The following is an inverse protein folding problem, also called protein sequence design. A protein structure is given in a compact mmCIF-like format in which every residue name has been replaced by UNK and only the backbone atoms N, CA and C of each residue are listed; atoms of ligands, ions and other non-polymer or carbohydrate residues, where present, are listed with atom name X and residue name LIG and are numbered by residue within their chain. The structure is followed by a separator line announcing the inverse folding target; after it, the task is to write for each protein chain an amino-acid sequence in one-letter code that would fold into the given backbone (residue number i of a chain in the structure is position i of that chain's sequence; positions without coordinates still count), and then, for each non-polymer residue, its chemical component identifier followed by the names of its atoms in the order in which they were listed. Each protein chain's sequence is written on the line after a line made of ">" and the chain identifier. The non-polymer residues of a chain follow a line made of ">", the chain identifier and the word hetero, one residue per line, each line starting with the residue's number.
data_IF_889779818397
#
_entry.id   IF_889779818397
#
_cell.length_a   1.000
_cell.length_b   1.000
_cell.length_c   1.000
_cell.angle_alpha   90.00
_cell.angle_beta   90.00
_cell.angle_gamma   90.00
#
_symmetry.space_group_name_H-M   'P 1'
#
loop_
_entity.id
_entity.type
_entity.pdbx_description
1 polymer ?
#
# COMPACT_ATOMS: atom_id res chain seq x y z
N UNK A 1 -3.07 -13.63 14.26
CA UNK A 1 -4.03 -12.72 14.99
C UNK A 1 -3.88 -11.40 14.52
N UNK A 2 -3.98 -10.45 13.68
CA UNK A 2 -3.85 -9.85 12.93
C UNK A 2 -3.84 -8.02 14.39
N UNK A 3 -2.70 -7.60 14.49
CA UNK A 3 -2.68 -6.83 15.27
C UNK A 3 -3.42 -4.84 15.06
N UNK A 4 -3.34 -4.55 13.45
CA UNK A 4 -3.45 -3.23 12.97
C UNK A 4 -5.04 -2.65 12.96
N UNK A 5 -5.76 -3.50 13.26
CA UNK A 5 -7.22 -3.74 13.53
C UNK A 5 -7.53 -3.58 15.38
N UNK A 6 -6.57 -3.58 15.98
CA UNK A 6 -7.20 -3.67 17.66
C UNK A 6 -6.81 -2.48 18.79
N UNK A 7 -6.00 -1.17 17.57
CA UNK A 7 -6.48 -0.16 18.05
C UNK A 7 -7.49 0.59 17.83
N UNK A 8 -7.90 0.86 18.66
CA UNK A 8 -9.31 1.30 19.15
C UNK A 8 -8.79 3.04 19.13
N UNK A 9 -8.86 4.24 18.99
CA UNK A 9 -8.62 5.63 18.83
C UNK A 9 -8.92 5.80 20.73
N UNK A 10 -7.71 6.10 21.14
CA UNK A 10 -8.23 6.55 22.76
C UNK A 10 -8.61 7.75 22.73
N UNK A 11 -9.14 8.81 22.18
CA UNK A 11 -9.91 9.51 21.59
C UNK A 11 -10.59 10.16 20.15
N UNK A 12 -11.68 10.51 20.35
CA UNK A 12 -12.19 10.39 18.91
C UNK A 12 -12.79 9.37 18.41
N UNK A 13 -13.34 9.81 16.76
CA UNK A 13 -14.16 8.43 16.38
C UNK A 13 -13.36 7.81 15.05
N UNK A 14 -13.30 7.20 14.46
CA UNK A 14 -12.98 6.67 13.24
C UNK A 14 -13.80 6.00 12.52
N UNK A 15 -13.76 6.52 10.91
CA UNK A 15 -15.07 5.66 10.54
C UNK A 15 -14.16 5.39 9.39
N UNK A 16 -14.59 4.46 8.48
CA UNK A 16 -14.44 4.11 7.38
C UNK A 16 -15.50 3.02 6.21
N UNK A 17 -15.63 3.99 4.97
CA UNK A 17 -17.04 3.42 4.16
C UNK A 17 -18.22 3.40 5.11
N UNK A 18 -18.03 4.30 5.48
CA UNK A 18 -19.19 4.73 6.28
C UNK A 18 -19.72 3.63 7.81
N UNK A 19 -18.65 3.08 7.79
CA UNK A 19 -18.30 1.92 8.93
C UNK A 19 -17.95 2.90 10.23
N UNK A 20 -18.78 3.09 11.60
CA UNK A 20 -17.94 3.59 12.76
C UNK A 20 -16.65 2.50 13.25
N UNK A 21 -15.84 2.70 13.59
CA UNK A 21 -14.78 1.34 14.46
C UNK A 21 -15.39 2.10 15.78
N UNK A 22 -15.66 -0.10 16.23
CA UNK A 22 -16.20 -0.05 17.80
C UNK A 22 -17.82 -0.41 17.77
N UNK A 23 -18.11 0.64 16.61
CA UNK A 23 -19.36 -0.10 16.50
C UNK A 23 -20.42 -1.19 15.29
N UNK A 24 -19.08 -1.68 14.29
CA UNK A 24 -19.21 -1.94 13.39
C UNK A 24 -18.50 -3.41 13.67
N UNK A 25 -19.32 -4.89 12.84
CA UNK A 25 -18.15 -5.93 12.62
C UNK A 25 -17.23 -5.43 11.98
N UNK A 26 -15.98 -5.92 13.24
CA UNK A 26 -14.86 -5.55 12.23
C UNK A 26 -14.33 -6.49 11.18
N UNK A 27 -14.66 -7.83 11.41
CA UNK A 27 -14.61 -8.70 10.10
C UNK A 27 -15.18 -8.93 9.22
N UNK A 28 -16.51 -8.18 9.21
CA UNK A 28 -16.99 -7.53 8.13
C UNK A 28 -16.60 -6.81 7.28
N UNK A 29 -15.68 -5.88 7.95
CA UNK A 29 -15.02 -4.39 7.47
C UNK A 29 -13.73 -5.16 7.12
N UNK A 30 -13.14 -6.06 7.60
CA UNK A 30 -11.92 -6.79 6.72
C UNK A 30 -11.75 -6.86 5.65
N UNK A 31 -12.74 -7.98 5.48
CA UNK A 31 -13.07 -8.00 3.65
C UNK A 31 -13.23 -7.03 2.73
N UNK A 32 -13.93 -6.05 3.24
CA UNK A 32 -14.09 -4.36 2.09
C UNK A 32 -12.99 -3.59 2.20
N UNK A 33 -11.58 -3.66 2.89
CA UNK A 33 -10.48 -3.32 3.02
C UNK A 33 -9.31 -4.07 3.45
N UNK A 34 -8.50 -3.63 2.08
CA UNK A 34 -7.86 -4.13 2.02
C UNK A 34 -5.95 -3.52 2.84
N UNK A 35 -5.30 -4.43 3.48
CA UNK A 35 -4.44 -3.89 3.53
C UNK A 35 -2.57 -4.63 2.79
N UNK A 36 -1.73 -3.69 2.60
CA UNK A 36 -0.63 -4.26 2.17
C UNK A 36 -0.43 -2.96 3.08
N UNK A 37 0.91 -4.29 3.94
CA UNK A 37 2.13 -3.53 4.91
C UNK A 37 2.93 -4.70 5.49
N UNK A 38 4.42 -4.18 5.81
CA UNK A 38 5.04 -4.87 6.19
C UNK A 38 4.36 -5.75 7.73
N UNK A 39 3.90 -5.37 8.23
CA UNK A 39 3.05 -6.19 9.66
C UNK A 39 2.06 -7.25 8.84
N UNK A 40 1.46 -7.72 7.46
CA UNK A 40 1.18 -8.20 7.19
C UNK A 40 1.95 -9.49 6.33
N UNK A 41 3.33 -8.81 5.97
CA UNK A 41 4.19 -9.53 5.12
C UNK A 41 4.37 -10.95 6.51
N UNK A 42 5.31 -10.24 7.55
CA UNK A 42 5.33 -10.71 8.66
C UNK A 42 4.97 -11.40 9.28
N UNK A 43 3.35 -11.85 9.03
CA UNK A 43 2.64 -12.46 9.64
C UNK A 43 2.03 -13.55 9.21
N UNK A 44 2.32 -13.31 7.26
CA UNK A 44 2.17 -14.84 6.43
C UNK A 44 3.15 -15.92 7.06
N UNK A 45 2.54 -17.09 6.37
CA UNK A 45 3.42 -18.53 7.12
C UNK A 45 4.46 -18.19 5.20
N UNK A 46 5.77 -18.78 5.53
CA UNK A 46 6.51 -18.86 4.82
C UNK A 46 6.15 -19.92 3.96
N UNK A 47 6.03 -20.95 4.69
CA UNK A 47 5.63 -22.46 4.13
C UNK A 47 4.18 -22.28 2.75
N UNK A 48 3.56 -21.52 3.03
CA UNK A 48 2.84 -21.26 1.76
C UNK A 48 3.27 -20.93 0.61
N UNK A 49 2.49 -21.28 -0.44
CA UNK A 49 2.42 -21.36 -1.96
C UNK A 49 2.01 -19.63 -1.91
N UNK A 50 3.21 -18.96 -2.76
CA UNK A 50 2.60 -17.61 -3.53
C UNK A 50 1.13 -17.59 -3.67
N UNK A 51 0.74 -19.01 -4.48
CA UNK A 51 -1.11 -19.03 -4.47
C UNK A 51 -1.51 -18.99 -3.55
N UNK A 52 -1.27 -19.74 -2.93
CA UNK A 52 -1.97 -19.54 -1.37
C UNK A 52 -2.25 -18.60 -0.57
N UNK A 53 -0.96 -17.88 -0.53
CA UNK A 53 -1.08 -16.33 0.05
C UNK A 53 -2.32 -15.31 -0.52
N UNK A 54 -2.06 -15.54 -2.09
CA UNK A 54 -2.91 -14.59 -2.64
C UNK A 54 -4.73 -15.29 -2.39
N UNK A 55 -4.55 -16.09 -2.45
CA UNK A 55 -6.28 -16.97 -2.34
C UNK A 55 -7.25 -16.76 -0.61
N UNK A 56 -5.68 -16.86 0.27
CA UNK A 56 -6.23 -16.31 2.07
C UNK A 56 -6.31 -14.63 1.42
N UNK A 57 -6.33 -14.10 0.88
CA UNK A 57 -6.77 -12.55 0.78
C UNK A 57 -8.50 -12.60 0.78
N UNK A 58 -9.08 -13.44 -0.05
CA UNK A 58 -10.52 -13.46 -0.34
C UNK A 58 -11.73 -13.25 0.75
N UNK A 59 -10.79 -14.09 2.18
CA UNK A 59 -11.40 -13.75 2.97
C UNK A 59 -10.81 -12.86 4.59
N UNK A 60 -10.02 -12.41 4.09
CA UNK A 60 -9.27 -11.34 5.17
C UNK A 60 -8.08 -12.24 6.11
N UNK A 61 -7.83 -13.59 5.65
CA UNK A 61 -7.32 -14.33 6.10
C UNK A 61 -5.88 -14.55 6.38
N UNK A 62 -5.09 -14.93 7.07
CA UNK A 62 -3.36 -15.27 7.01
C UNK A 62 -3.11 -16.75 7.05
N UNK A 63 -4.66 -17.49 6.85
CA UNK A 63 -3.60 -18.94 6.64
C UNK A 63 -4.93 -19.99 5.70
N UNK A 64 -5.06 -20.54 5.09
CA UNK A 64 -6.22 -21.22 3.89
C UNK A 64 -7.25 -22.23 4.67
N UNK A 65 -6.88 -22.93 5.69
CA UNK A 65 -7.32 -24.06 6.04
C UNK A 65 -8.74 -23.65 7.01
N UNK A 66 -9.57 -22.95 7.23
CA UNK A 66 -10.33 -22.36 8.11
C UNK A 66 -11.61 -21.80 6.78
N UNK A 67 -11.05 -22.12 5.31
CA UNK A 67 -12.21 -21.52 4.71
C UNK A 67 -11.69 -22.79 3.14
N UNK A 68 -13.22 -22.58 2.41
CA UNK A 68 -13.36 -22.90 1.62
C UNK A 68 -13.78 -22.27 0.32
N UNK A 69 -11.98 -23.09 -0.82
CA UNK A 69 -12.07 -22.03 -2.01
C UNK A 69 -12.36 -22.73 -3.20
N UNK A 70 -13.48 -21.94 -3.92
CA UNK A 70 -14.15 -22.91 -5.16
C UNK A 70 -12.97 -22.79 -6.46
N UNK A 71 -13.71 -23.65 -7.11
CA UNK A 71 -12.94 -23.28 -8.39
C UNK A 71 -12.30 -22.04 -9.14
N UNK A 72 -13.19 -21.11 -9.08
CA UNK A 72 -13.62 -19.79 -9.20
C UNK A 72 -12.24 -18.65 -8.45
N UNK A 73 -12.31 -19.07 -7.09
CA UNK A 73 -11.23 -18.38 -6.23
C UNK A 73 -10.38 -18.48 -6.61
N UNK A 74 -9.71 -19.84 -7.00
CA UNK A 74 -8.18 -20.29 -7.69
C UNK A 74 -7.76 -19.84 -8.56
N UNK A 75 -9.16 -20.19 -9.76
CA UNK A 75 -8.65 -19.02 -10.95
C UNK A 75 -8.89 -17.40 -10.81
N UNK A 76 -9.16 -17.00 -10.33
CA UNK A 76 -9.02 -15.40 -9.42
C UNK A 76 -7.39 -15.14 -9.56
N UNK A 77 -6.88 -16.31 -8.47
CA UNK A 77 -5.81 -16.31 -7.96
C UNK A 77 -4.58 -16.51 -8.58
N UNK A 78 -4.88 -17.25 -9.57
CA UNK A 78 -3.84 -17.49 -11.08
C UNK A 78 -4.06 -16.37 -12.03
N UNK A 79 -5.28 -15.62 -12.17
CA UNK A 79 -5.55 -14.42 -12.92
C UNK A 79 -4.61 -13.12 -12.18
N UNK A 80 -4.79 -13.24 -11.11
CA UNK A 80 -4.06 -11.66 -9.98
C UNK A 80 -2.58 -12.28 -10.09
N UNK A 81 -1.88 -13.38 -10.06
CA UNK A 81 -0.36 -13.65 -10.22
C UNK A 81 -0.04 -13.45 -11.13
N UNK A 82 -0.88 -14.05 -12.79
CA UNK A 82 -0.50 -13.93 -14.15
C UNK A 82 -0.31 -12.28 -14.37
N UNK A 83 -1.28 -11.16 -14.08
CA UNK A 83 -1.47 -9.23 -14.36
C UNK A 83 0.01 -9.46 -13.29
N UNK A 84 0.23 -10.16 -12.79
CA UNK A 84 1.17 -9.29 -11.79
C UNK A 84 2.63 -10.01 -11.97
N UNK A 85 3.09 -10.70 -13.29
CA UNK A 85 4.09 -11.31 -14.11
C UNK A 85 4.88 -12.71 -13.01
N UNK A 86 3.64 -13.41 -12.08
CA UNK A 86 4.21 -13.90 -11.35
C UNK A 86 3.56 -15.62 -11.28
N UNK A 87 3.11 -15.98 -12.83
CA UNK A 87 2.72 -17.00 -12.35
C UNK A 87 3.63 -18.39 -12.41
N UNK A 88 5.26 -18.24 -12.85
CA UNK A 88 6.19 -19.09 -12.77
C UNK A 88 6.08 -19.08 -11.80
N UNK A 89 6.05 -18.35 -10.25
CA UNK A 89 6.62 -18.40 -8.99
C UNK A 89 5.08 -19.19 -8.44
N UNK A 90 4.07 -19.05 -8.75
CA UNK A 90 2.48 -19.42 -8.16
C UNK A 90 2.85 -20.35 -6.97
N UNK A 91 3.54 -21.74 -7.56
CA UNK A 91 3.46 -22.69 -6.87
C UNK A 91 4.98 -22.79 -5.50
N UNK A 92 5.45 -21.76 -5.50
CA UNK A 92 7.00 -21.59 -4.71
C UNK A 92 6.16 -21.33 -3.33
N UNK A 93 6.77 -21.68 -2.59
CA UNK A 93 7.04 -21.00 -1.03
C UNK A 93 6.95 -19.73 -0.81
N UNK A 94 6.10 -19.06 -0.23
CA UNK A 94 6.51 -17.34 -0.14
C UNK A 94 7.91 -16.96 0.59
N UNK A 95 8.45 -17.94 1.40
CA UNK A 95 9.57 -17.65 2.21
C UNK A 95 10.88 -17.93 1.05
N UNK A 96 10.90 -18.38 0.21
CA UNK A 96 11.77 -18.17 -0.60
C UNK A 96 11.85 -17.12 -1.69
N UNK A 97 10.95 -16.56 -1.75
CA UNK A 97 10.85 -15.64 -2.85
C UNK A 97 11.69 -13.82 -2.24
N UNK A 98 11.79 -13.48 -3.10
CA UNK A 98 12.76 -12.36 -3.37
C UNK A 98 11.79 -10.90 -2.14
N UNK A 99 12.53 -10.09 -1.86
CA UNK A 99 11.28 -9.18 -1.57
C UNK A 99 10.58 -8.77 -2.47
N UNK A 100 10.92 -8.56 -3.43
CA UNK A 100 10.04 -7.93 -4.56
C UNK A 100 8.94 -8.62 -5.08
N UNK A 101 9.48 -9.86 -5.18
CA UNK A 101 8.20 -10.76 -5.68
C UNK A 101 6.87 -11.34 -4.33
N UNK A 102 7.54 -10.96 -2.78
CA UNK A 102 6.80 -10.61 -1.81
C UNK A 102 6.20 -9.95 -1.71
N UNK A 103 6.38 -8.62 -2.18
CA UNK A 103 5.37 -7.03 -2.02
C UNK A 103 4.33 -7.49 -3.21
N UNK A 104 4.85 -7.94 -4.53
CA UNK A 104 4.23 -8.13 -5.26
C UNK A 104 2.72 -8.91 -5.38
N UNK A 105 3.24 -10.73 -4.76
CA UNK A 105 2.30 -11.75 -4.41
C UNK A 105 1.36 -10.64 -2.89
N UNK A 106 1.76 -10.11 -1.92
CA UNK A 106 0.98 -9.62 -0.73
C UNK A 106 0.15 -8.24 -1.63
N UNK A 107 0.35 -7.81 -2.62
CA UNK A 107 -0.79 -6.60 -3.42
C UNK A 107 -1.58 -7.48 -4.34
N UNK A 108 -1.32 -8.66 -5.15
CA UNK A 108 -2.13 -9.65 -5.20
C UNK A 108 -3.39 -10.30 -4.82
N UNK A 109 -2.87 -10.73 -3.13
CA UNK A 109 -3.49 -10.97 -2.44
C UNK A 109 -4.39 -9.80 -1.73
N UNK A 110 -4.32 -8.79 -1.83
CA UNK A 110 -4.61 -7.37 -1.40
C UNK A 110 -6.17 -7.34 -2.34
N UNK A 111 -6.00 -7.39 -3.59
CA UNK A 111 -6.85 -7.17 -4.62
C UNK A 111 -8.10 -8.60 -4.26
N UNK A 112 -7.50 -9.52 -4.19
CA UNK A 112 -8.33 -10.99 -4.27
C UNK A 112 -9.42 -11.34 -3.90
N UNK A 113 -9.69 -10.15 -2.44
CA UNK A 113 -10.81 -10.12 -2.02
C UNK A 113 -11.94 -8.92 -2.56
N UNK A 114 -11.72 -8.08 -3.46
CA UNK A 114 -12.06 -7.47 -4.36
C UNK A 114 -12.49 -6.34 -3.69
N UNK A 115 -11.49 -5.52 -2.76
CA UNK A 115 -11.91 -4.38 -1.56
C UNK A 115 -12.25 -3.23 -2.22
N UNK A 116 -13.13 -2.78 -1.37
CA UNK A 116 -13.84 -1.49 -1.45
C UNK A 116 -13.22 0.20 -1.14
N UNK A 117 -12.00 -0.43 -0.64
CA UNK A 117 -10.54 0.68 0.04
C UNK A 117 -9.52 -0.47 -0.04
N UNK A 118 -8.35 0.25 -0.47
CA UNK A 118 -7.10 -0.25 -0.90
C UNK A 118 -6.24 0.92 0.17
N UNK A 119 -5.92 0.07 1.10
CA UNK A 119 -4.44 0.94 1.66
C UNK A 119 -3.28 0.25 1.64
N UNK A 120 -2.07 1.25 0.82
CA UNK A 120 -0.66 0.23 1.20
C UNK A 120 -0.15 1.66 2.34
N UNK A 121 0.64 1.06 3.14
CA UNK A 121 1.44 1.47 4.06
C UNK A 121 2.71 1.04 3.81
N UNK A 122 3.59 1.56 3.35
CA UNK A 122 4.92 1.73 3.01
C UNK A 122 5.45 0.13 2.12
N UNK A 123 4.87 0.24 1.46
CA UNK A 123 4.53 -0.84 0.19
C UNK A 123 5.80 -0.93 -0.32
N UNK A 124 6.78 0.12 -0.93
CA UNK A 124 8.36 -0.15 -0.73
C UNK A 124 9.20 -0.25 -0.54
N UNK A 125 8.73 -0.23 0.56
CA UNK A 125 10.09 -0.17 2.29
C UNK A 125 10.44 -1.85 1.89
N UNK A 126 12.35 -1.51 1.88
CA UNK A 126 13.37 -1.97 1.28
C UNK A 126 13.76 -2.97 0.20
N UNK A 127 12.67 -2.20 -0.90
CA UNK A 127 13.08 -2.65 -2.28
C UNK A 127 14.21 -1.62 -2.59
N UNK A 128 14.71 -2.34 -3.67
CA UNK A 128 15.71 -1.76 -4.68
C UNK A 128 15.01 -0.97 -5.65
N UNK A 129 15.78 -0.40 -5.99
CA UNK A 129 15.04 1.06 -7.43
C UNK A 129 14.14 -0.18 -8.43
N UNK A 130 14.54 -0.70 -8.67
CA UNK A 130 13.93 -1.21 -10.05
C UNK A 130 12.55 -1.90 -9.60
N UNK A 131 12.65 -2.78 -8.33
CA UNK A 131 11.65 -3.23 -7.48
C UNK A 131 10.28 -1.93 -7.38
N UNK A 132 10.81 -0.76 -6.90
CA UNK A 132 10.66 0.19 -6.65
C UNK A 132 9.33 0.47 -7.67
N UNK A 133 10.14 1.29 -9.13
CA UNK A 133 9.88 1.45 -9.89
C UNK A 133 8.39 0.31 -10.46
N UNK A 134 8.68 -0.60 -10.60
CA UNK A 134 7.96 -1.43 -10.73
C UNK A 134 6.71 -1.68 -9.87
N UNK A 135 6.52 -1.82 -8.77
CA UNK A 135 5.30 -1.25 -7.37
C UNK A 135 4.82 0.30 -8.03
N UNK A 136 5.45 1.23 -8.15
CA UNK A 136 4.99 2.43 -8.47
C UNK A 136 4.05 2.18 -9.97
N UNK A 137 4.66 1.89 -10.87
CA UNK A 137 4.31 1.56 -11.84
C UNK A 137 2.65 0.57 -11.57
N UNK A 138 2.73 -0.65 -11.01
CA UNK A 138 1.58 -1.10 -10.74
C UNK A 138 0.90 -0.57 -10.00
N UNK A 139 0.89 0.39 -8.83
CA UNK A 139 -0.16 1.25 -8.39
C UNK A 139 -0.33 2.32 -8.95
N UNK A 140 0.42 2.90 -9.78
CA UNK A 140 -0.67 4.17 -11.22
C UNK A 140 -1.62 3.45 -12.15
N UNK A 141 -1.14 1.91 -12.41
CA UNK A 141 -2.64 1.49 -13.24
C UNK A 141 -3.47 1.09 -13.04
N UNK A 142 -3.62 0.61 -11.16
CA UNK A 142 -4.66 0.41 -10.03
C UNK A 142 -5.30 1.79 -10.16
N UNK A 143 -4.80 3.01 -10.00
CA UNK A 143 -5.43 4.33 -9.69
C UNK A 143 -6.03 4.82 -10.93
N UNK A 144 -5.75 4.16 -11.98
CA UNK A 144 -5.74 5.15 -13.40
C UNK A 144 -6.86 3.58 -13.91
N UNK A 145 -7.19 2.73 -13.88
CA UNK A 145 -8.45 1.88 -13.92
C UNK A 145 -10.00 2.85 -13.82
N UNK A 146 -10.50 2.10 -14.73
CA UNK A 146 -12.10 3.07 -14.70
C UNK A 146 -12.61 2.50 -13.83
N UNK A 147 -12.76 2.02 -12.77
CA UNK A 147 -13.50 0.67 -11.76
C UNK A 147 -12.49 0.65 -10.55
N UNK A 148 -11.70 2.02 -10.32
CA UNK A 148 -10.93 1.94 -9.06
C UNK A 148 -11.39 2.13 -8.09
N UNK A 149 -10.94 0.87 -7.29
CA UNK A 149 -10.69 0.87 -6.10
C UNK A 149 -10.17 2.57 -5.24
N UNK A 150 -10.96 2.96 -4.39
CA UNK A 150 -10.35 4.34 -3.63
C UNK A 150 -9.24 4.14 -3.11
N UNK A 151 -7.81 4.58 -3.12
CA UNK A 151 -6.54 3.88 -2.68
C UNK A 151 -5.86 4.92 -1.79
N UNK A 152 -5.15 4.74 -0.49
CA UNK A 152 -4.69 5.37 0.04
C UNK A 152 -2.71 4.75 0.35
N UNK A 153 -2.28 5.85 -0.25
CA UNK A 153 -0.70 5.79 0.38
C UNK A 153 -0.14 5.96 0.87
N UNK A 154 0.21 4.94 1.99
CA UNK A 154 1.13 5.91 3.27
C UNK A 154 2.73 5.64 2.52
N UNK A 155 3.47 6.80 2.34
CA UNK A 155 5.07 6.91 2.42
C UNK A 155 5.51 7.99 3.13
N UNK A 156 6.88 7.96 3.25
CA UNK A 156 7.67 9.10 3.58
C UNK A 156 8.86 9.23 2.49
N UNK A 157 8.57 8.92 1.22
CA UNK A 157 9.18 8.84 -0.17
C UNK A 157 8.29 9.61 -0.97
N UNK A 158 8.88 10.94 -0.85
CA UNK A 158 8.01 11.75 -2.87
C UNK A 158 7.99 11.23 -4.18
N UNK A 159 8.98 10.41 -4.46
CA UNK A 159 9.44 9.53 -5.16
C UNK A 159 8.70 8.09 -5.32
N UNK A 160 8.11 7.61 -4.36
CA UNK A 160 6.84 6.47 -4.40
C UNK A 160 5.45 6.58 -4.70
N UNK A 161 5.19 8.20 -4.66
CA UNK A 161 3.74 8.66 -5.08
C UNK A 161 3.83 8.29 -6.90
N UNK A 162 2.85 7.30 -7.29
CA UNK A 162 3.09 7.38 -8.47
C UNK A 162 1.61 8.06 -9.25
N UNK A 163 2.23 8.06 -10.63
CA UNK A 163 1.25 8.65 -11.53
C UNK A 163 -0.88 8.40 -10.63
N UNK A 164 -1.63 9.32 -11.08
CA UNK A 164 -2.64 9.33 -10.73
C UNK A 164 -3.35 9.52 -9.37
N UNK A 165 -2.38 9.98 -7.98
CA UNK A 165 -2.27 10.11 -6.81
C UNK A 165 -3.24 11.91 -7.00
N UNK A 166 -4.45 12.25 -6.39
CA UNK A 166 -4.79 13.36 -7.21
C UNK A 166 -4.85 14.03 -6.02
N UNK A 167 -4.66 13.27 -4.05
CA UNK A 167 -4.84 14.68 -2.97
C UNK A 167 -3.43 14.12 -2.29
N UNK A 168 -3.27 14.88 -1.35
CA UNK A 168 -1.54 14.49 -0.28
C UNK A 168 -2.51 15.52 0.91
N UNK A 169 -1.97 14.69 1.68
CA UNK A 169 -1.68 15.27 3.51
C UNK A 169 -0.37 14.97 3.75
N UNK A 170 0.01 16.30 4.29
CA UNK A 170 1.21 15.92 4.80
C UNK A 170 1.05 15.25 6.48
N UNK A 171 1.88 14.76 7.17
CA UNK A 171 1.95 14.91 8.78
C UNK A 171 3.17 14.63 9.23
N UNK A 172 2.73 15.80 10.27
CA UNK A 172 4.27 16.32 11.09
C UNK A 172 3.41 16.17 12.69
N UNK A 173 4.20 15.10 13.72
CA UNK A 173 4.06 15.14 14.78
C UNK A 173 2.37 14.42 15.34
N UNK A 174 2.20 13.61 14.66
CA UNK A 174 0.36 13.22 14.44
C UNK A 174 -0.86 14.45 14.15
N UNK A 175 -0.25 14.92 13.39
CA UNK A 175 -1.48 16.03 13.11
C UNK A 175 -0.90 16.17 11.04
N UNK A 176 -2.20 16.56 10.45
CA UNK A 176 -2.07 17.17 9.34
C UNK A 176 -1.92 18.90 9.34
N UNK A 177 -0.60 18.73 8.66
CA UNK A 177 0.10 20.17 8.40
C UNK A 177 -0.68 21.08 7.72
N UNK A 178 -0.73 20.13 6.08
CA UNK A 178 -1.56 20.41 4.87
C UNK A 178 -2.38 18.98 4.04
N UNK A 179 -3.23 19.47 3.89
CA UNK A 179 -3.82 18.77 2.85
C UNK A 179 -4.79 19.72 1.34
N UNK A 180 -4.74 18.63 0.48
CA UNK A 180 -5.22 19.57 -0.83
C UNK A 180 -4.92 18.40 -2.10
N UNK A 181 -5.05 19.13 -3.26
CA UNK A 181 -4.29 18.62 -4.40
C UNK A 181 -2.90 18.17 -4.55
N UNK A 182 -2.75 17.06 -5.29
CA UNK A 182 -0.74 16.89 -4.60
C UNK A 182 -0.23 18.14 -5.16
N UNK A 183 -0.92 18.78 -6.30
CA UNK A 183 -0.02 20.16 -6.91
C UNK A 183 0.10 21.02 -5.94
N UNK A 184 -1.10 21.51 -5.24
CA UNK A 184 -0.78 22.39 -4.40
C UNK A 184 0.18 21.54 -2.69
N UNK A 185 -0.27 20.41 -2.86
CA UNK A 185 0.46 20.81 -1.00
C UNK A 185 1.94 19.94 -1.54
N UNK A 186 2.38 19.06 -2.79
CA UNK A 186 3.54 18.95 -2.98
C UNK A 186 4.83 20.09 -3.43
N UNK A 187 5.01 20.83 -2.77
CA UNK A 187 6.21 22.18 -3.04
C UNK A 187 7.11 22.06 -2.19
N UNK A 188 7.94 22.56 -2.27
CA UNK A 188 8.96 22.59 -1.93
C UNK A 188 9.17 23.19 -0.37
N UNK A 189 8.22 24.34 -0.08
CA UNK A 189 8.02 24.85 1.37
C UNK A 189 7.37 24.08 2.63
N UNK A 190 6.31 23.30 1.30
CA UNK A 190 5.56 22.29 2.58
C UNK A 190 6.16 21.42 2.78
N UNK A 191 6.69 20.68 1.91
CA UNK A 191 7.75 19.28 2.22
C UNK A 191 9.24 19.68 3.33
N UNK A 192 10.03 20.56 2.62
CA UNK A 192 10.39 21.32 4.05
C UNK A 192 10.14 21.74 5.57
N UNK A 193 9.01 22.00 5.39
CA UNK A 193 8.28 22.25 7.06
C UNK A 193 7.58 20.82 7.30
N UNK A 194 7.34 20.40 6.44
CA UNK A 194 7.10 18.82 7.09
C UNK A 194 7.56 17.94 7.92
N UNK A 195 9.13 17.77 7.05
CA UNK A 195 10.62 17.14 7.18
C UNK A 195 11.36 18.01 7.61
N UNK A 196 11.33 19.21 8.62
CA UNK A 196 12.27 19.81 9.39
C UNK A 196 13.56 20.06 8.44
N UNK A 197 13.65 20.00 6.98
CA UNK A 197 15.10 19.92 5.91
C UNK A 197 14.71 20.62 4.61
N UNK A 198 15.37 21.70 4.55
CA UNK A 198 15.65 22.27 3.36
C UNK A 198 15.62 21.17 1.82
N UNK A 199 14.59 21.15 1.64
CA UNK A 199 14.39 20.59 0.37
C UNK A 199 14.05 20.90 -0.99
N UNK A 200 13.82 20.55 -2.55
CA UNK A 200 13.34 21.09 -3.28
C UNK A 200 12.65 19.60 -3.83
N UNK A 201 11.65 20.13 -4.04
CA UNK A 201 10.01 19.22 -5.01
C UNK A 201 10.09 19.37 -6.18
N UNK A 202 10.50 18.70 -7.07
CA UNK A 202 10.28 18.50 -8.50
C UNK A 202 9.59 17.95 -9.25
N UNK A 203 8.69 18.33 -10.11
CA UNK A 203 7.70 17.41 -11.00
C UNK A 203 8.47 17.16 -12.48
N UNK A 204 8.62 15.97 -12.68
CA UNK A 204 9.20 15.48 -14.01
C UNK A 204 7.96 15.07 -14.77
N UNK A 205 7.25 15.23 -15.60
CA UNK A 205 6.19 14.60 -16.08
C UNK A 205 5.17 14.69 -14.95
N UNK A 206 4.84 13.25 -14.71
CA UNK A 206 3.91 12.40 -14.00
C UNK A 206 4.20 12.64 -12.47
N UNK A 207 6.00 12.61 -12.51
CA UNK A 207 6.59 11.76 -11.37
C UNK A 207 6.94 12.74 -10.38
N UNK A 208 7.03 12.94 -9.33
CA UNK A 208 7.71 13.37 -8.41
C UNK A 208 9.37 13.43 -7.81
N UNK A 209 9.92 13.98 -7.28
CA UNK A 209 11.16 13.95 -6.53
C UNK A 209 11.97 14.91 -5.44
N UNK A 210 12.23 14.52 -4.76
CA UNK A 210 12.57 15.61 -3.68
C UNK A 210 14.29 15.16 -3.35
N UNK A 211 15.12 16.44 -3.30
CA UNK A 211 16.32 16.19 -2.78
C UNK A 211 16.71 17.03 -1.68
N UNK A 212 17.70 17.24 -0.56
CA UNK A 212 18.03 18.20 0.28
C UNK A 212 19.00 19.04 -0.88
N UNK A 213 18.53 20.38 -0.68
CA UNK A 213 19.54 21.34 -0.46
C UNK A 213 20.25 21.53 0.35
N UNK A 214 21.52 21.71 -0.54
CA UNK A 214 22.73 21.63 0.33
C UNK A 214 22.94 22.96 1.44
N UNK A 215 23.30 23.28 2.59
CA UNK A 215 22.81 24.50 3.50
C UNK A 215 23.81 25.35 2.50
N UNK A 216 23.56 26.42 2.21
CA UNK A 216 24.31 27.39 1.49
C UNK A 216 25.62 27.56 2.24
N UNK A 217 27.01 27.37 1.02
CA UNK A 217 27.92 27.41 2.04
C UNK A 217 28.00 29.20 1.86
N UNK A 218 27.68 29.67 3.40
CA UNK A 218 28.19 30.94 3.55
C UNK A 218 29.43 31.64 3.18
N UNK A 219 29.20 32.63 2.31
CA UNK A 219 30.54 33.15 1.89
C UNK A 219 31.53 33.55 2.61
N UNK A 220 32.50 33.29 2.89
CA UNK A 220 33.58 34.47 3.78
C UNK A 220 33.17 35.58 4.08
#
# INVERSE_FOLDING_TARGET
>A
MWRGWRLLPTRGTVEVLGARYGRTDARALRTRVALVSQAILRSLRPTLSAHDVVLTGRNAALEPWWHHYGADDHAHADRLLSESGLRRISGQEFGVLSESERQQVLLARALMGEPELLLLDEPAAGLDLGARERLVARVATLAAASDTVPLVLVTHHVEEIPPGITHVALLRGGRIVRAGSATDVLTSDAVSACFDVAVTVERAGDRWSARATAPGRGSP
#
